data_IF_603577725965
#
_entry.id   IF_603577725965
#
_cell.length_a   1.000
_cell.length_b   1.000
_cell.length_c   1.000
_cell.angle_alpha   90.00
_cell.angle_beta   90.00
_cell.angle_gamma   90.00
#
_symmetry.space_group_name_H-M   'P 1'
#
loop_
_entity.id
_entity.type
_entity.pdbx_description
1 polymer ?
#
# COMPACT_ATOMS: atom_id res chain seq x y z
N UNK A 1 35.65 -14.26 43.52
CA UNK A 1 35.93 -13.47 42.34
C UNK A 1 34.75 -13.78 41.27
N UNK A 2 33.78 -13.14 41.47
CA UNK A 2 32.30 -13.19 41.17
C UNK A 2 32.34 -12.31 39.69
N UNK A 3 32.28 -13.18 38.04
CA UNK A 3 31.71 -12.64 37.30
C UNK A 3 30.81 -11.74 36.85
N UNK A 4 30.03 -11.07 36.83
CA UNK A 4 29.34 -10.18 36.29
C UNK A 4 29.00 -10.54 35.03
N UNK A 5 28.42 -11.18 34.73
CA UNK A 5 27.35 -11.49 33.48
C UNK A 5 26.54 -10.15 33.65
N UNK A 6 27.16 -9.06 32.44
CA UNK A 6 26.37 -8.49 31.98
C UNK A 6 25.30 -9.09 30.93
N UNK A 7 24.13 -9.00 30.88
CA UNK A 7 23.18 -10.24 30.03
C UNK A 7 23.21 -9.11 28.80
N UNK A 8 23.27 -9.31 27.54
CA UNK A 8 22.58 -8.64 26.60
C UNK A 8 20.77 -8.63 26.78
N UNK A 9 20.40 -7.80 27.56
CA UNK A 9 19.08 -7.08 28.07
C UNK A 9 18.68 -6.66 26.50
N UNK A 10 19.11 -6.28 25.33
CA UNK A 10 18.51 -5.45 24.39
C UNK A 10 18.55 -6.30 23.03
N UNK A 11 18.83 -7.22 23.02
CA UNK A 11 19.47 -7.88 21.76
C UNK A 11 17.85 -9.12 21.60
N UNK A 12 17.38 -9.76 22.79
CA UNK A 12 16.51 -10.90 22.92
C UNK A 12 15.53 -10.24 23.05
N UNK A 13 15.42 -9.23 23.49
CA UNK A 13 13.74 -9.03 23.42
C UNK A 13 13.78 -8.04 21.81
N UNK A 14 14.05 -7.13 21.50
CA UNK A 14 14.07 -7.03 19.78
C UNK A 14 13.79 -8.31 19.15
N UNK A 15 14.42 -9.58 19.09
CA UNK A 15 14.48 -10.87 18.51
C UNK A 15 13.42 -10.75 18.29
N UNK A 16 12.59 -11.05 19.88
CA UNK A 16 11.43 -11.81 20.18
C UNK A 16 10.37 -10.84 19.80
N UNK A 17 10.28 -9.81 19.45
CA UNK A 17 9.52 -8.85 18.59
C UNK A 17 9.39 -9.02 17.36
N UNK A 18 10.48 -8.69 16.62
CA UNK A 18 10.70 -9.03 15.50
C UNK A 18 10.04 -10.76 15.20
N UNK A 19 10.02 -11.63 15.90
CA UNK A 19 9.90 -13.05 15.46
C UNK A 19 7.87 -12.81 15.52
N UNK A 20 7.59 -12.41 16.79
CA UNK A 20 6.22 -11.50 16.81
C UNK A 20 5.93 -11.11 15.91
N UNK A 21 6.53 -10.15 15.17
CA UNK A 21 5.66 -9.38 14.13
C UNK A 21 5.43 -9.99 12.30
N UNK A 22 6.90 -11.35 12.47
CA UNK A 22 6.69 -12.12 11.87
C UNK A 22 5.84 -12.79 11.26
N UNK A 23 5.44 -13.51 12.81
CA UNK A 23 4.12 -14.46 13.29
C UNK A 23 3.11 -13.89 12.55
N UNK A 24 2.63 -12.27 13.30
CA UNK A 24 1.46 -11.83 12.66
C UNK A 24 1.30 -11.82 11.64
N UNK A 25 2.27 -11.31 10.94
CA UNK A 25 2.63 -11.11 8.98
C UNK A 25 2.31 -12.45 8.53
N UNK A 26 2.91 -13.49 9.20
CA UNK A 26 2.52 -14.76 8.27
C UNK A 26 1.06 -15.39 8.51
N UNK A 27 0.96 -14.86 9.50
CA UNK A 27 -1.02 -15.62 10.20
C UNK A 27 -1.58 -14.87 9.48
N UNK A 28 -1.44 -13.28 9.19
CA UNK A 28 -2.37 -12.41 8.24
C UNK A 28 -2.40 -13.10 6.73
N UNK A 29 -1.67 -13.40 6.31
CA UNK A 29 -0.86 -13.56 5.10
C UNK A 29 -1.61 -15.51 4.65
N UNK A 30 -1.37 -15.70 5.20
CA UNK A 30 -2.27 -17.08 5.76
C UNK A 30 -3.77 -17.08 5.67
N UNK A 31 -4.25 -15.91 6.34
CA UNK A 31 -5.77 -15.73 6.04
C UNK A 31 -6.23 -14.91 4.84
N UNK A 32 -5.82 -14.59 3.82
CA UNK A 32 -5.50 -14.04 2.50
C UNK A 32 -5.71 -15.10 1.49
N UNK A 33 -6.94 -15.31 0.75
CA UNK A 33 -7.21 -15.81 -0.37
C UNK A 33 -6.36 -15.88 -1.77
N UNK A 34 -5.87 -14.50 -1.50
CA UNK A 34 -4.73 -13.82 -2.56
C UNK A 34 -3.27 -13.17 -2.09
N UNK A 35 -2.57 -14.10 -1.38
CA UNK A 35 -1.68 -12.88 -0.48
C UNK A 35 -0.74 -12.69 -1.75
N UNK A 36 -0.47 -12.91 -2.93
CA UNK A 36 0.49 -12.96 -4.05
C UNK A 36 -0.22 -11.53 -4.16
N UNK A 37 -1.41 -11.48 -4.60
CA UNK A 37 -1.99 -10.11 -5.11
C UNK A 37 -1.75 -8.36 -3.89
N UNK A 38 -1.99 -9.14 -2.62
CA UNK A 38 -2.11 -8.38 -1.30
C UNK A 38 -0.61 -8.07 -1.48
N UNK A 39 0.86 -8.55 -1.71
CA UNK A 39 1.46 -8.28 -1.59
C UNK A 39 2.30 -7.41 -2.73
N UNK A 40 2.13 -7.62 -3.62
CA UNK A 40 2.14 -6.49 -5.15
C UNK A 40 1.44 -4.90 -4.78
N UNK A 41 -0.16 -5.32 -4.22
CA UNK A 41 -0.27 -4.28 -3.74
C UNK A 41 0.34 -3.21 -3.26
N UNK A 42 0.63 -3.68 -2.02
CA UNK A 42 1.12 -3.18 -1.14
C UNK A 42 3.18 -2.64 -1.36
N UNK A 43 3.64 -3.40 -2.06
CA UNK A 43 5.12 -3.39 -2.20
C UNK A 43 5.37 -1.87 -3.12
N UNK A 44 4.28 -1.75 -4.13
CA UNK A 44 4.32 -0.59 -4.97
C UNK A 44 4.29 0.81 -4.21
N UNK A 45 3.45 0.86 -3.11
CA UNK A 45 2.90 1.86 -2.46
C UNK A 45 4.27 2.09 -1.15
N UNK A 46 4.49 1.05 -1.06
CA UNK A 46 6.18 1.17 -0.10
C UNK A 46 6.93 1.87 -0.88
N UNK A 47 6.92 1.25 -1.81
CA UNK A 47 8.29 1.56 -2.45
C UNK A 47 8.35 3.04 -3.22
N UNK A 48 7.05 3.45 -3.67
CA UNK A 48 7.01 4.84 -4.21
C UNK A 48 6.84 5.83 -2.86
N UNK A 49 6.93 5.65 -1.57
CA UNK A 49 6.73 6.32 -0.48
C UNK A 49 8.61 6.09 -0.13
N UNK A 50 8.62 4.45 0.07
CA UNK A 50 10.43 5.13 0.12
C UNK A 50 11.14 5.41 -0.50
N UNK A 51 11.11 5.85 -2.16
CA UNK A 51 11.66 6.57 -3.38
C UNK A 51 11.12 8.19 -2.66
N UNK A 52 10.45 8.25 -2.38
CA UNK A 52 10.04 9.88 -1.94
C UNK A 52 10.70 9.98 -0.88
N UNK A 53 10.83 9.23 0.27
CA UNK A 53 11.59 9.63 1.82
C UNK A 53 13.04 9.54 1.60
N UNK A 54 13.70 8.73 0.99
CA UNK A 54 14.89 8.46 0.48
C UNK A 54 15.68 8.92 -0.76
N UNK A 55 14.73 9.32 -1.71
CA UNK A 55 15.47 9.79 -2.66
C UNK A 55 16.50 10.72 -2.97
N UNK A 56 16.38 11.59 -2.31
CA UNK A 56 17.04 12.60 -1.94
C UNK A 56 18.65 12.52 -1.57
N UNK A 57 18.87 11.00 -0.64
CA UNK A 57 19.66 10.21 -0.44
C UNK A 57 20.48 9.46 -1.47
N UNK A 58 19.65 9.23 -2.32
CA UNK A 58 19.60 8.16 -3.72
C UNK A 58 20.42 9.00 -4.89
N UNK A 59 19.71 9.55 -5.00
CA UNK A 59 20.25 10.58 -6.42
C UNK A 59 20.16 12.20 -6.08
N UNK A 60 20.99 13.17 -6.21
CA UNK A 60 20.97 14.40 -5.99
C UNK A 60 20.33 15.27 -7.22
N UNK A 61 19.65 14.30 -7.96
CA UNK A 61 18.97 15.41 -9.00
C UNK A 61 17.46 14.92 -8.70
N UNK A 62 16.46 15.87 -7.94
CA UNK A 62 15.39 15.98 -8.21
C UNK A 62 14.21 15.42 -8.62
N UNK A 63 14.77 15.79 -10.18
CA UNK A 63 14.29 15.09 -11.38
C UNK A 63 13.82 14.13 -11.70
N UNK A 64 15.18 13.31 -11.29
CA UNK A 64 15.10 11.63 -11.11
C UNK A 64 14.45 10.62 -10.17
N UNK A 65 14.25 11.35 -8.79
CA UNK A 65 13.43 11.11 -7.84
C UNK A 65 12.21 11.61 -8.44
N UNK A 66 11.69 12.23 -8.83
CA UNK A 66 10.09 12.76 -9.24
C UNK A 66 10.05 11.73 -10.31
N UNK A 67 10.82 11.20 -11.35
CA UNK A 67 10.16 10.89 -12.92
C UNK A 67 10.20 9.12 -12.07
N UNK A 68 11.06 8.74 -11.12
CA UNK A 68 10.94 7.06 -10.35
C UNK A 68 9.78 7.11 -9.79
N UNK A 69 9.39 8.31 -9.16
CA UNK A 69 8.34 8.18 -7.97
C UNK A 69 6.83 8.40 -9.00
N UNK A 70 6.71 9.09 -9.97
CA UNK A 70 5.92 9.12 -11.31
C UNK A 70 5.44 7.17 -11.65
N UNK A 71 6.45 6.64 -11.83
CA UNK A 71 6.08 5.47 -12.56
C UNK A 71 6.00 4.59 -11.73
N UNK A 72 6.17 4.66 -10.22
CA UNK A 72 5.89 3.49 -9.05
C UNK A 72 4.20 3.72 -8.81
N UNK A 73 3.81 5.15 -8.86
CA UNK A 73 2.69 5.39 -8.58
C UNK A 73 1.42 4.98 -9.82
N UNK A 74 2.55 5.39 -11.07
CA UNK A 74 1.38 4.72 -12.59
C UNK A 74 1.08 2.75 -12.76
N UNK A 75 2.69 2.77 -11.58
CA UNK A 75 2.31 1.14 -11.95
C UNK A 75 1.13 0.37 -10.72
N UNK A 76 1.40 1.29 -9.84
CA UNK A 76 0.64 0.93 -8.03
C UNK A 76 -0.71 1.14 -8.84
N UNK A 77 -1.24 2.22 -9.49
CA UNK A 77 -2.78 2.54 -10.17
C UNK A 77 -3.33 1.49 -11.30
N UNK A 78 -2.03 0.95 -11.62
CA UNK A 78 -2.35 0.37 -12.92
C UNK A 78 -2.81 -1.35 -12.27
N UNK A 79 -1.84 -1.90 -11.13
CA UNK A 79 -2.18 -2.95 -10.20
C UNK A 79 -2.96 -2.86 -9.47
N UNK A 80 -3.62 -1.30 -9.31
CA UNK A 80 -5.22 -1.32 -7.82
C UNK A 80 -6.04 -1.91 -9.24
N UNK A 81 -6.21 -1.46 -10.39
CA UNK A 81 -7.18 -1.25 -11.13
C UNK A 81 -6.96 -2.39 -11.89
N UNK A 82 -6.30 -3.02 -11.91
CA UNK A 82 -6.16 -4.23 -13.21
C UNK A 82 -6.18 -5.83 -12.37
N UNK A 83 -5.65 -5.97 -11.58
CA UNK A 83 -5.10 -6.85 -10.55
C UNK A 83 -5.71 -6.64 -9.45
N UNK A 84 -5.85 -6.01 -8.54
CA UNK A 84 -6.14 -6.16 -7.05
C UNK A 84 -7.33 -5.85 -6.92
N UNK A 85 -7.97 -4.92 -7.70
CA UNK A 85 -9.49 -4.33 -7.59
C UNK A 85 -10.36 -5.36 -7.57
N UNK A 86 -9.84 -6.38 -8.92
CA UNK A 86 -10.37 -7.70 -9.73
C UNK A 86 -10.21 -9.13 -8.84
N UNK A 87 -8.94 -9.20 -8.25
CA UNK A 87 -8.91 -10.51 -7.47
C UNK A 87 -9.14 -10.45 -5.85
N UNK A 88 -8.94 -9.33 -5.47
CA UNK A 88 -9.51 -8.96 -3.87
C UNK A 88 -10.85 -8.51 -3.66
N UNK A 89 -11.59 -7.85 -5.01
CA UNK A 89 -12.45 -7.18 -4.39
C UNK A 89 -13.50 -7.17 -5.62
N UNK A 90 -13.16 -8.31 -6.39
CA UNK A 90 -14.41 -8.31 -7.87
C UNK A 90 -14.77 -6.97 -8.41
N UNK A 91 -14.15 -6.15 -8.20
CA UNK A 91 -14.68 -4.43 -8.95
C UNK A 91 -13.45 -4.46 -10.41
N UNK A 92 -14.24 -4.05 -11.40
CA UNK A 92 -14.54 -3.69 -12.59
C UNK A 92 -14.66 -2.70 -12.71
N UNK A 93 -13.97 -1.44 -13.49
CA UNK A 93 -14.58 -0.11 -13.69
C UNK A 93 -14.03 0.03 -15.38
N UNK A 94 -14.49 0.87 -16.11
CA UNK A 94 -14.20 1.55 -17.44
C UNK A 94 -14.93 2.58 -17.61
N UNK A 95 -14.15 3.08 -18.53
CA UNK A 95 -15.11 4.14 -19.51
C UNK A 95 -15.47 3.88 -21.08
N UNK A 96 -17.44 3.61 -21.40
CA UNK A 96 -17.57 3.40 -22.69
C UNK A 96 -18.13 4.23 -23.26
N UNK A 97 -17.48 5.24 -24.45
CA UNK A 97 -17.98 5.93 -25.55
C UNK A 97 -18.78 5.51 -26.44
N UNK A 98 -20.09 6.01 -25.80
CA UNK A 98 -21.73 6.08 -26.57
C UNK A 98 -21.33 6.50 -28.06
N UNK A 99 -22.27 6.11 -29.09
CA UNK A 99 -22.44 6.37 -30.28
C UNK A 99 -23.03 8.06 -30.51
N UNK A 100 -23.19 8.46 -29.19
CA UNK A 100 -23.26 10.01 -29.15
C UNK A 100 -22.80 10.81 -29.08
N UNK A 101 -20.86 10.02 -28.35
CA UNK A 101 -19.83 10.83 -28.39
C UNK A 101 -19.95 10.83 -27.06
N UNK A 102 -20.95 10.54 -26.13
CA UNK A 102 -20.90 11.13 -24.36
C UNK A 102 -20.27 9.99 -23.51
N UNK A 103 -19.52 9.83 -22.49
CA UNK A 103 -18.38 9.20 -22.35
C UNK A 103 -19.21 8.60 -21.26
N UNK A 104 -19.55 7.63 -20.48
CA UNK A 104 -20.25 6.81 -19.53
C UNK A 104 -19.33 6.01 -18.81
N UNK A 105 -19.39 6.03 -17.54
CA UNK A 105 -18.42 5.17 -16.67
C UNK A 105 -19.22 4.06 -16.22
N UNK A 106 -18.97 2.55 -16.77
CA UNK A 106 -19.18 1.37 -15.73
C UNK A 106 -18.33 0.96 -15.29
N UNK A 107 -19.75 0.24 -14.05
CA UNK A 107 -19.13 -0.12 -12.72
C UNK A 107 -19.36 -1.60 -12.92
N UNK A 108 -18.29 -3.03 -12.80
CA UNK A 108 -19.71 -4.40 -12.53
C UNK A 108 -18.81 -4.53 -11.44
N UNK A 109 -19.50 -5.40 -10.71
CA UNK A 109 -19.20 -6.22 -9.78
C UNK A 109 -19.48 -7.26 -9.62
N UNK A 110 -18.56 -8.72 -9.54
CA UNK A 110 -18.56 -9.63 -9.67
C UNK A 110 -19.25 -10.19 -8.55
N UNK A 111 -20.45 -10.82 -8.67
CA UNK A 111 -21.43 -11.37 -7.52
C UNK A 111 -20.37 -12.46 -6.81
N UNK A 112 -19.75 -13.56 -7.40
CA UNK A 112 -19.64 -14.48 -7.20
C UNK A 112 -18.01 -14.22 -6.16
N UNK A 113 -17.68 -12.76 -6.44
CA UNK A 113 -16.66 -12.75 -5.53
C UNK A 113 -16.81 -12.31 -4.08
N UNK A 114 -17.57 -12.84 -3.58
CA UNK A 114 -18.55 -13.28 -2.15
C UNK A 114 -17.52 -14.00 -1.54
N UNK A 115 -16.44 -14.78 -2.33
CA UNK A 115 -15.31 -15.47 -1.83
C UNK A 115 -14.48 -14.93 -1.38
N UNK A 116 -14.36 -13.69 -1.50
CA UNK A 116 -13.15 -12.84 -0.89
C UNK A 116 -13.36 -12.52 0.56
N UNK A 117 -12.30 -12.98 1.30
CA UNK A 117 -11.74 -13.02 2.45
C UNK A 117 -12.25 -11.62 3.05
N UNK A 118 -12.88 -11.28 4.13
CA UNK A 118 -13.28 -9.72 5.16
C UNK A 118 -11.51 -8.91 4.98
N UNK A 119 -10.70 -10.31 5.40
CA UNK A 119 -9.29 -9.61 5.25
C UNK A 119 -8.39 -9.06 3.50
N UNK A 120 -9.01 -9.65 2.51
CA UNK A 120 -8.72 -9.10 1.36
C UNK A 120 -9.09 -7.50 1.38
N UNK A 121 -10.25 -7.73 1.55
CA UNK A 121 -11.30 -6.38 1.37
C UNK A 121 -10.62 -5.50 1.89
N UNK A 122 -9.99 -5.63 3.70
CA UNK A 122 -9.78 -4.84 4.35
C UNK A 122 -8.03 -4.18 3.94
N UNK A 123 -7.47 -5.42 3.50
CA UNK A 123 -6.35 -4.80 2.76
C UNK A 123 -6.36 -4.16 2.37
N UNK A 124 -7.34 -4.47 1.23
CA UNK A 124 -7.36 -3.62 -0.47
C UNK A 124 -7.59 -2.24 0.12
N UNK A 125 -8.46 -1.80 0.16
CA UNK A 125 -9.56 -0.55 1.41
C UNK A 125 -8.53 0.36 2.06
N UNK A 126 -7.94 -0.81 3.22
CA UNK A 126 -6.82 0.10 3.90
C UNK A 126 -5.28 0.56 3.23
N UNK A 127 -5.03 -0.41 2.32
CA UNK A 127 -3.74 -0.10 1.27
C UNK A 127 -4.15 1.45 0.78
N UNK A 128 -5.47 1.43 0.27
CA UNK A 128 -5.92 2.60 -0.45
C UNK A 128 -5.80 3.47 0.29
N UNK A 129 -7.05 3.62 0.65
CA UNK A 129 -7.09 5.01 2.15
C UNK A 129 -5.99 5.54 3.03
N UNK A 130 -4.98 4.15 3.89
CA UNK A 130 -4.11 4.56 4.69
C UNK A 130 -3.02 6.02 4.25
N UNK A 131 -2.65 5.74 3.34
CA UNK A 131 -1.52 6.42 2.87
C UNK A 131 -2.18 8.26 2.26
N UNK A 132 -3.45 7.94 2.40
CA UNK A 132 -4.31 9.59 1.54
C UNK A 132 -4.49 9.86 3.09
N UNK A 133 -4.82 9.15 3.43
CA UNK A 133 -5.44 9.91 4.97
C UNK A 133 -4.19 10.44 5.55
N UNK A 134 -2.99 9.78 5.81
CA UNK A 134 -1.61 10.28 6.51
C UNK A 134 -1.04 11.66 6.18
N UNK A 135 -1.32 11.48 4.31
CA UNK A 135 -1.00 13.03 3.93
C UNK A 135 -1.46 14.06 3.48
N UNK A 136 -2.47 14.10 4.42
CA UNK A 136 -3.49 15.53 4.38
C UNK A 136 -2.73 16.14 5.88
N UNK A 137 -2.43 17.23 5.20
CA UNK A 137 -1.37 18.16 6.06
C UNK A 137 -2.18 18.55 7.36
N UNK A 138 -2.19 18.82 8.06
CA UNK A 138 -2.19 19.21 9.16
C UNK A 138 -3.06 20.47 9.33
N UNK A 139 -4.43 20.83 9.85
CA UNK A 139 -5.15 21.89 10.03
C UNK A 139 -4.61 23.22 10.07
N UNK A 140 -3.26 23.54 10.24
CA UNK A 140 -3.02 24.71 10.73
C UNK A 140 -1.88 25.20 9.15
N UNK A 141 -1.42 24.16 8.31
CA UNK A 141 -0.72 24.32 7.33
C UNK A 141 -1.74 25.11 5.99
N UNK A 142 -3.46 24.20 6.10
CA UNK A 142 -4.39 24.66 5.06
C UNK A 142 -4.49 26.69 5.18
N UNK A 143 -4.56 26.89 6.53
CA UNK A 143 -4.75 28.60 6.41
C UNK A 143 -3.87 28.94 5.89
N UNK A 144 -2.63 28.70 5.56
CA UNK A 144 -1.34 29.56 5.65
C UNK A 144 -1.53 29.40 3.82
N UNK A 145 -2.06 28.45 3.12
CA UNK A 145 -2.15 29.06 1.61
C UNK A 145 -3.43 29.60 1.17
N UNK A 146 -4.55 29.82 2.31
CA UNK A 146 -5.76 30.63 1.79
C UNK A 146 -5.27 32.22 2.40
N UNK A 147 -4.28 32.71 2.62
CA UNK A 147 -3.36 34.13 2.61
C UNK A 147 -3.05 34.40 1.86
#
# INVERSE_FOLDING_TARGET
MSYMQTGGFGSDDAQEEQRGLIGRASDLAAGLKHPRTAFFHLIFKASAIFSYMFGTWISDSFVNVFIVCVLLLAFDFWTVKNVSGRLMVGLRWWSEVLDDGSTQWRFESQEDAVDSTMLDVGVFWGGLFLPAVRARPPPGLARVAAA
#
